data_IF_830862894581
#
_entry.id   IF_830862894581
#
_cell.length_a   1.000
_cell.length_b   1.000
_cell.length_c   1.000
_cell.angle_alpha   90.00
_cell.angle_beta   90.00
_cell.angle_gamma   90.00
#
_symmetry.space_group_name_H-M   'P 1'
#
loop_
_entity.id
_entity.type
_entity.pdbx_description
1 polymer ?
#
# COMPACT_ATOMS: atom_id res chain seq x y z
N UNK A 1 10.74 12.50 -24.62
CA UNK A 1 10.89 11.11 -23.94
C UNK A 1 9.45 10.16 -24.61
N UNK A 2 9.27 9.15 -24.63
CA UNK A 2 8.33 8.37 -25.05
C UNK A 2 8.20 7.77 -23.83
N UNK A 3 6.38 7.82 -23.44
CA UNK A 3 5.81 7.22 -21.95
C UNK A 3 5.61 5.61 -22.79
N UNK A 4 6.26 5.01 -21.78
CA UNK A 4 6.11 3.45 -22.12
C UNK A 4 4.65 3.24 -21.66
N UNK A 5 3.80 2.23 -22.10
CA UNK A 5 2.55 1.70 -21.97
C UNK A 5 2.47 0.63 -21.06
N UNK A 6 2.91 1.28 -19.20
CA UNK A 6 3.13 0.84 -17.98
C UNK A 6 1.46 0.19 -17.41
N UNK A 7 0.90 -1.16 -17.67
CA UNK A 7 0.04 -1.29 -16.89
C UNK A 7 -0.40 -0.91 -15.26
N UNK A 8 -1.64 -0.77 -14.78
CA UNK A 8 -1.66 -1.10 -13.33
C UNK A 8 -1.40 -2.18 -12.99
N UNK A 9 -0.90 -2.25 -11.61
CA UNK A 9 -1.00 -3.68 -11.31
C UNK A 9 -1.83 -3.92 -9.74
N UNK A 10 -2.19 -5.05 -9.99
CA UNK A 10 -3.53 -5.36 -9.13
C UNK A 10 -3.13 -6.68 -8.28
N UNK A 11 -3.01 -6.81 -6.77
CA UNK A 11 -2.73 -7.64 -6.53
C UNK A 11 -3.60 -7.85 -4.81
N UNK A 12 -3.89 -9.71 -4.99
CA UNK A 12 -4.71 -10.63 -4.39
C UNK A 12 -4.26 -10.67 -2.86
N UNK A 13 -4.47 -10.63 -1.71
CA UNK A 13 -3.79 -11.19 -0.25
C UNK A 13 -2.77 -10.19 -0.47
N UNK A 14 -2.28 -8.69 -0.77
CA UNK A 14 -1.11 -8.28 -0.85
C UNK A 14 -1.06 -8.16 0.95
N UNK A 15 0.83 -8.25 1.29
CA UNK A 15 1.15 -7.92 2.08
C UNK A 15 1.82 -6.69 2.46
N UNK A 16 1.27 -5.78 3.68
CA UNK A 16 2.19 -4.40 3.34
C UNK A 16 2.92 -3.88 4.83
N UNK A 17 4.06 -3.20 4.74
CA UNK A 17 4.70 -2.82 5.52
C UNK A 17 4.94 -1.74 5.80
N UNK A 18 5.59 -0.89 6.98
CA UNK A 18 5.90 0.31 7.24
C UNK A 18 4.66 1.07 6.88
N UNK A 19 3.77 1.08 7.25
CA UNK A 19 1.84 1.93 7.31
C UNK A 19 2.22 3.06 7.63
N UNK A 20 1.71 4.19 6.96
CA UNK A 20 1.73 5.57 7.48
C UNK A 20 0.89 6.17 6.47
N UNK A 21 -0.66 5.80 6.89
CA UNK A 21 -1.75 6.13 6.32
C UNK A 21 -2.44 7.66 7.09
N UNK A 22 -1.78 8.12 8.11
CA UNK A 22 -1.74 9.19 9.04
C UNK A 22 -1.61 10.57 8.25
N UNK A 23 0.19 10.15 7.62
CA UNK A 23 1.12 11.20 7.41
C UNK A 23 1.79 11.69 8.29
N UNK A 24 1.55 10.85 9.23
CA UNK A 24 2.57 11.69 10.26
C UNK A 24 3.89 12.18 9.86
N UNK A 25 4.86 13.28 10.63
CA UNK A 25 6.19 12.97 10.05
C UNK A 25 7.16 12.32 11.07
N UNK A 26 7.89 11.57 10.09
CA UNK A 26 8.51 10.63 11.05
C UNK A 26 10.12 10.74 10.44
N UNK A 27 11.38 10.07 10.66
CA UNK A 27 12.24 10.36 10.29
C UNK A 27 12.56 10.20 9.14
N UNK A 28 11.64 9.33 8.00
CA UNK A 28 11.49 9.18 6.79
C UNK A 28 10.57 9.91 5.62
N UNK A 29 9.74 10.72 6.70
CA UNK A 29 8.41 11.11 6.05
C UNK A 29 8.01 12.63 6.63
N UNK A 30 8.11 13.54 5.80
CA UNK A 30 7.60 14.74 6.13
C UNK A 30 5.61 14.47 6.41
N UNK A 31 5.43 15.56 7.43
CA UNK A 31 3.82 15.62 7.92
C UNK A 31 3.14 15.69 6.58
N UNK A 32 2.32 14.98 6.32
CA UNK A 32 0.98 14.92 5.90
C UNK A 32 1.56 14.12 4.32
N UNK A 33 2.55 13.06 4.15
CA UNK A 33 2.61 12.50 3.56
C UNK A 33 2.52 10.97 3.96
N UNK A 34 1.40 10.34 3.00
CA UNK A 34 0.69 8.80 3.46
C UNK A 34 1.68 7.86 2.65
N UNK A 35 1.83 7.37 3.04
CA UNK A 35 2.04 6.00 2.07
C UNK A 35 2.20 4.46 2.98
N UNK A 36 2.67 3.86 2.33
CA UNK A 36 3.07 2.01 2.68
C UNK A 36 3.88 1.53 2.00
N UNK A 37 4.05 0.19 2.37
CA UNK A 37 5.26 -0.40 1.36
C UNK A 37 4.83 -1.71 1.42
N UNK A 38 4.61 -2.17 -0.23
CA UNK A 38 4.21 -3.28 -0.87
C UNK A 38 4.89 -4.33 -0.75
N UNK A 39 5.21 -5.94 -0.01
CA UNK A 39 5.87 -6.80 0.06
C UNK A 39 5.72 -7.52 -1.16
N UNK A 40 7.38 -7.87 -2.08
CA UNK A 40 6.83 -8.58 -3.15
C UNK A 40 7.31 -9.44 -2.81
N UNK A 41 7.40 -11.01 -3.60
CA UNK A 41 7.90 -11.77 -3.87
C UNK A 41 8.63 -11.74 -4.72
N UNK A 42 10.11 -12.40 -5.32
CA UNK A 42 11.00 -12.51 -6.47
C UNK A 42 10.64 -11.93 -8.06
N UNK A 43 9.98 -13.32 -8.11
CA UNK A 43 9.27 -12.68 -9.90
C UNK A 43 8.75 -11.49 -9.99
N UNK A 44 7.74 -11.18 -9.00
CA UNK A 44 6.76 -10.02 -9.22
C UNK A 44 8.35 -8.70 -8.46
N UNK A 45 9.29 -8.67 -8.30
CA UNK A 45 9.73 -7.86 -8.26
C UNK A 45 10.65 -7.71 -9.02
N UNK A 46 11.11 -8.50 -9.75
CA UNK A 46 11.72 -8.56 -11.39
C UNK A 46 11.21 -8.17 -12.28
N UNK A 47 9.86 -8.63 -12.33
CA UNK A 47 9.38 -7.50 -13.72
C UNK A 47 9.15 -6.54 -13.35
N UNK A 48 8.85 -6.00 -11.84
CA UNK A 48 8.37 -4.19 -11.86
C UNK A 48 9.49 -4.04 -11.91
N UNK A 49 11.02 -4.44 -11.32
CA UNK A 49 12.13 -3.26 -11.88
C UNK A 49 12.20 -3.60 -13.41
N UNK A 50 12.02 -4.55 -14.21
CA UNK A 50 12.20 -4.26 -15.46
C UNK A 50 11.64 -2.83 -15.75
N UNK A 51 10.42 -2.99 -15.59
CA UNK A 51 9.39 -1.51 -16.38
C UNK A 51 9.68 -0.48 -15.67
N UNK A 52 10.80 -0.21 -14.88
CA UNK A 52 11.50 1.40 -14.42
C UNK A 52 11.04 1.23 -12.68
N UNK A 53 9.67 -0.08 -12.14
CA UNK A 53 9.19 0.56 -10.36
C UNK A 53 10.03 0.53 -9.58
N UNK A 54 10.12 1.28 -8.74
CA UNK A 54 11.42 1.97 -7.44
C UNK A 54 10.81 0.47 -6.12
N UNK A 55 11.35 -0.70 -6.95
CA UNK A 55 11.62 -1.75 -5.92
C UNK A 55 12.71 -1.77 -5.41
N UNK A 56 12.37 -1.31 -4.12
CA UNK A 56 13.89 -1.36 -2.96
C UNK A 56 14.00 -2.84 -2.11
N UNK A 57 15.47 -2.86 -1.53
CA UNK A 57 15.37 -3.91 -0.49
C UNK A 57 16.15 -3.83 0.58
N UNK A 58 15.23 -5.03 1.33
CA UNK A 58 15.84 -4.60 2.61
C UNK A 58 16.68 -5.91 3.57
N UNK A 59 17.93 -5.66 3.83
CA UNK A 59 19.01 -6.62 3.62
C UNK A 59 17.97 -7.55 5.08
N UNK A 60 18.97 -8.78 4.77
CA UNK A 60 17.93 -9.83 5.77
C UNK A 60 19.03 -9.52 7.13
N UNK A 61 18.39 -9.87 8.26
CA UNK A 61 19.28 -9.87 9.85
C UNK A 61 19.90 -10.84 9.48
N UNK A 62 19.40 -12.21 9.29
CA UNK A 62 20.75 -13.35 9.60
C UNK A 62 20.81 -13.53 7.80
N UNK A 63 22.68 -13.62 7.95
CA UNK A 63 23.00 -14.08 6.46
C UNK A 63 22.57 -15.23 5.40
N UNK A 64 21.73 -16.30 6.08
CA UNK A 64 21.14 -17.57 5.99
C UNK A 64 19.53 -16.97 5.12
N UNK A 65 18.63 -15.95 5.77
CA UNK A 65 17.74 -14.91 5.33
C UNK A 65 17.53 -14.62 3.92
N UNK A 66 16.55 -14.23 3.13
CA UNK A 66 16.66 -13.80 1.96
C UNK A 66 16.03 -12.29 2.21
N UNK A 67 16.86 -11.54 1.05
CA UNK A 67 16.42 -9.97 1.78
C UNK A 67 14.54 -9.95 1.02
N UNK A 68 14.44 -8.82 1.78
CA UNK A 68 12.88 -8.19 2.03
C UNK A 68 12.71 -7.66 0.81
N UNK A 69 11.98 -7.69 -0.52
CA UNK A 69 11.28 -6.82 -1.78
C UNK A 69 10.18 -6.33 -1.41
N UNK A 70 10.35 -4.90 -1.00
CA UNK A 70 8.99 -3.92 -1.51
C UNK A 70 9.45 -3.25 -2.63
N UNK A 71 7.84 -2.29 -2.71
CA UNK A 71 7.47 -1.26 -3.45
C UNK A 71 6.92 -0.46 -2.70
N UNK A 72 7.54 1.01 -2.48
CA UNK A 72 7.10 2.47 -1.99
C UNK A 72 5.78 2.24 -2.50
N UNK A 73 4.66 2.44 -2.03
CA UNK A 73 3.08 3.05 -2.04
C UNK A 73 3.19 4.20 -1.60
N UNK A 74 2.49 5.54 -2.62
CA UNK A 74 2.16 6.68 -2.15
C UNK A 74 0.73 6.64 -2.08
N UNK A 75 0.13 7.46 -1.39
CA UNK A 75 -1.11 7.13 -1.18
C UNK A 75 -1.70 9.08 -1.00
N UNK A 76 -2.19 9.55 -2.68
CA UNK A 76 -2.53 11.04 -2.36
C UNK A 76 -3.89 11.09 -2.86
N UNK A 77 -4.38 11.97 -1.74
CA UNK A 77 -5.67 12.30 -2.01
C UNK A 77 -5.83 13.72 -2.80
N UNK A 78 -4.89 14.57 -3.48
CA UNK A 78 -5.47 15.73 -3.64
C UNK A 78 -5.76 16.22 -5.21
N UNK A 79 -5.62 14.83 -5.74
CA UNK A 79 -5.85 15.17 -7.33
C UNK A 79 -6.92 13.93 -7.77
N UNK A 80 -7.08 12.34 -7.76
CA UNK A 80 -7.19 11.32 -7.67
C UNK A 80 -7.37 10.72 -6.79
N UNK A 81 -8.16 11.07 -6.04
CA UNK A 81 -8.09 10.08 -4.51
C UNK A 81 -8.44 9.04 -4.75
N UNK A 82 -7.90 7.88 -3.83
CA UNK A 82 -7.72 6.63 -3.67
C UNK A 82 -8.57 5.95 -3.48
N UNK A 83 -9.79 4.84 -3.87
CA UNK A 83 -10.64 4.09 -3.34
C UNK A 83 -10.26 3.38 -2.41
N UNK A 84 -10.69 3.35 -0.68
CA UNK A 84 -10.17 2.41 0.19
C UNK A 84 -11.31 2.21 0.62
N UNK A 85 -11.56 0.76 0.46
CA UNK A 85 -12.65 0.73 1.83
C UNK A 85 -12.50 -0.58 2.51
N UNK A 86 -12.85 -0.46 3.21
CA UNK A 86 -12.61 -1.11 5.18
C UNK A 86 -14.09 -2.32 4.90
N UNK A 87 -13.41 -3.61 4.88
CA UNK A 87 -14.60 -4.63 4.55
C UNK A 87 -14.49 -4.71 6.29
N UNK A 88 -15.66 -4.90 7.10
CA UNK A 88 -15.92 -5.45 7.93
C UNK A 88 -16.79 -6.76 8.18
N UNK A 89 -17.56 -7.43 7.17
CA UNK A 89 -18.12 -8.54 7.08
C UNK A 89 -18.96 -8.55 5.82
N UNK A 90 -19.43 -9.60 5.93
CA UNK A 90 -20.50 -9.76 4.58
C UNK A 90 -21.52 -8.63 4.56
N UNK A 91 -21.42 -7.71 2.98
CA UNK A 91 -22.21 -6.71 3.04
C UNK A 91 -21.77 -5.79 3.71
N UNK A 92 -20.83 -5.52 4.96
CA UNK A 92 -20.69 -3.98 5.53
C UNK A 92 -19.18 -3.59 5.08
N UNK A 93 -19.20 -2.47 4.02
CA UNK A 93 -18.31 -1.95 3.64
C UNK A 93 -18.42 -0.14 4.09
N UNK A 94 -17.30 0.06 4.11
CA UNK A 94 -16.84 1.40 4.64
C UNK A 94 -15.71 2.17 4.08
N UNK A 95 -16.57 3.19 3.25
CA UNK A 95 -15.30 3.77 2.47
C UNK A 95 -14.34 5.09 3.51
N UNK A 96 -12.91 4.66 3.19
CA UNK A 96 -12.64 5.58 3.84
C UNK A 96 -11.92 6.75 2.88
N UNK A 97 -12.00 8.26 3.88
CA UNK A 97 -11.46 9.20 3.35
C UNK A 97 -10.41 9.80 3.83
N UNK A 98 -9.40 11.31 3.14
CA UNK A 98 -8.33 11.33 4.07
C UNK A 98 -8.60 11.50 6.03
N UNK A 99 -10.15 12.08 5.99
CA UNK A 99 -9.72 12.29 7.48
C UNK A 99 -10.23 10.76 8.34
N UNK A 100 -10.13 9.66 7.52
CA UNK A 100 -10.79 8.29 8.44
C UNK A 100 -9.69 7.18 8.11
N UNK A 101 -8.62 7.62 7.00
CA UNK A 101 -8.14 6.68 6.23
C UNK A 101 -6.50 6.36 7.26
N UNK A 102 -6.67 7.07 8.82
CA UNK A 102 -5.22 6.71 9.35
C UNK A 102 -5.76 5.54 10.15
N UNK A 103 -6.96 5.20 10.73
CA UNK A 103 -7.43 3.85 11.03
C UNK A 103 -6.53 2.57 10.74
N UNK A 104 -6.00 2.74 9.47
CA UNK A 104 -5.26 1.59 8.62
C UNK A 104 -3.79 1.89 9.62
N UNK A 105 -3.06 2.00 9.90
CA UNK A 105 -1.66 2.55 10.91
C UNK A 105 -1.80 1.07 11.32
N UNK A 106 -3.04 1.20 12.52
CA UNK A 106 -3.60 0.17 13.85
C UNK A 106 -3.62 -0.78 13.82
N UNK A 107 -4.65 -0.88 12.55
CA UNK A 107 -5.70 -1.18 12.36
C UNK A 107 -5.23 -3.44 12.30
N UNK A 108 -5.86 -4.32 12.57
CA UNK A 108 -5.11 -5.67 12.30
C UNK A 108 -6.50 -6.31 11.42
N UNK A 109 -5.51 -6.54 10.22
CA UNK A 109 -6.13 -7.24 8.93
C UNK A 109 -5.92 -8.38 8.21
N UNK A 110 -6.85 -8.78 8.16
CA UNK A 110 -6.34 -10.16 7.41
C UNK A 110 -6.57 -10.14 6.16
N UNK A 111 -6.86 -9.54 5.73
CA UNK A 111 -6.84 -9.68 3.79
C UNK A 111 -6.43 -8.02 3.27
N UNK A 112 -5.88 -8.07 2.28
CA UNK A 112 -5.59 -6.93 1.19
C UNK A 112 -5.72 -7.12 -0.53
N UNK A 113 -6.44 -6.33 -0.70
CA UNK A 113 -6.45 -6.33 -2.17
C UNK A 113 -6.25 -5.20 -2.49
N UNK A 114 -5.68 -4.48 -3.68
CA UNK A 114 -5.13 -3.33 -3.90
C UNK A 114 -4.85 -3.77 -5.41
N UNK A 115 -4.66 -2.35 -6.06
CA UNK A 115 -4.73 -1.65 -7.27
C UNK A 115 -3.56 -0.45 -7.72
N UNK A 116 -2.69 -0.49 -7.47
CA UNK A 116 -1.37 0.82 -7.82
C UNK A 116 -1.52 1.32 -9.34
N UNK A 117 -1.23 1.99 -9.87
CA UNK A 117 -0.99 2.82 -11.01
C UNK A 117 0.18 3.20 -11.00
N UNK A 118 1.21 3.39 -11.84
CA UNK A 118 2.27 3.75 -12.15
C UNK A 118 1.90 5.39 -12.97
N UNK A 119 3.12 5.99 -12.04
CA UNK A 119 3.39 7.53 -12.58
C UNK A 119 4.69 7.52 -12.85
N UNK A 120 5.29 7.63 -14.31
CA UNK A 120 6.47 8.14 -15.34
C UNK A 120 6.43 9.28 -14.79
N UNK A 121 8.05 9.50 -13.93
CA UNK A 121 8.37 10.85 -14.29
C UNK A 121 10.38 10.71 -14.67
N UNK A 122 10.31 12.11 -15.15
CA UNK A 122 11.87 12.19 -15.69
C UNK A 122 12.65 13.49 -15.24
N UNK A 123 13.51 13.49 -14.75
CA UNK A 123 14.21 14.98 -14.60
C UNK A 123 14.96 15.25 -15.89
N UNK A 124 15.34 16.46 -15.71
CA UNK A 124 16.41 17.14 -16.46
C UNK A 124 17.52 16.49 -17.37
N UNK A 125 18.23 15.91 -15.88
CA UNK A 125 19.37 15.43 -15.89
C UNK A 125 18.86 13.51 -16.85
N UNK A 126 18.34 13.43 -17.60
CA UNK A 126 17.84 12.12 -17.98
C UNK A 126 17.41 10.88 -17.34
N UNK A 127 17.56 11.44 -15.64
CA UNK A 127 17.22 10.24 -14.84
C UNK A 127 15.44 10.02 -14.52
N UNK A 128 15.08 9.25 -14.70
CA UNK A 128 13.74 8.39 -15.16
C UNK A 128 13.34 7.14 -13.80
N UNK A 129 12.03 7.12 -13.84
CA UNK A 129 11.46 6.25 -13.17
C UNK A 129 10.11 6.33 -12.86
N UNK A 130 9.43 4.98 -12.18
CA UNK A 130 7.83 4.62 -12.03
C UNK A 130 7.64 5.50 -10.60
N UNK A 131 6.73 5.45 -10.47
CA UNK A 131 6.08 6.05 -9.16
C UNK A 131 4.80 5.46 -8.81
N UNK A 132 4.77 4.59 -7.56
CA UNK A 132 3.44 3.55 -7.52
C UNK A 132 2.86 4.79 -6.96
N UNK A 133 1.37 5.17 -6.82
CA UNK A 133 0.05 5.35 -5.96
C UNK A 133 -1.24 4.12 -6.08
N UNK A 134 -1.54 4.41 -5.07
CA UNK A 134 -2.64 4.04 -4.62
C UNK A 134 -4.15 4.14 -5.48
N UNK A 135 -4.60 3.30 -6.18
CA UNK A 135 -5.57 3.41 -6.66
C UNK A 135 -6.64 2.79 -6.01
N UNK A 136 -6.96 1.72 -5.33
CA UNK A 136 -8.37 1.24 -5.30
C UNK A 136 -7.36 -0.18 -4.24
N UNK A 137 -8.09 0.23 -2.82
CA UNK A 137 -7.94 -1.15 -1.82
C UNK A 137 -9.11 -1.28 -1.33
N UNK A 138 -9.17 -2.71 -0.67
CA UNK A 138 -9.92 -3.36 -0.11
C UNK A 138 -9.26 -4.20 1.16
N UNK A 139 -9.54 -3.77 2.30
CA UNK A 139 -8.81 -3.89 3.33
C UNK A 139 -10.24 -4.91 4.41
N UNK A 140 -10.04 -6.27 4.51
CA UNK A 140 -10.89 -6.38 5.50
C UNK A 140 -10.49 -7.29 6.88
N UNK A 141 -10.85 -5.94 7.70
CA UNK A 141 -10.39 -6.85 8.85
C UNK A 141 -10.29 -7.95 9.90
N UNK A 142 -9.31 -8.32 10.41
CA UNK A 142 -9.14 -9.25 11.49
C UNK A 142 -10.48 -9.27 12.43
N UNK A 143 -11.32 -10.82 12.97
CA UNK A 143 -12.32 -10.98 13.53
C UNK A 143 -11.93 -10.64 14.98
N UNK A 144 -12.19 -9.91 15.73
CA UNK A 144 -11.45 -9.95 17.24
C UNK A 144 -12.36 -11.13 17.67
N UNK A 145 -12.05 -12.06 18.52
CA UNK A 145 -12.24 -12.51 19.38
C UNK A 145 -13.38 -12.35 20.65
N UNK A 146 -12.73 -11.60 21.01
CA UNK A 146 -13.93 -10.60 22.18
C UNK A 146 -15.09 -9.85 21.50
N UNK A 147 -14.72 -8.95 20.23
CA UNK A 147 -15.85 -8.34 19.49
C UNK A 147 -17.13 -9.48 19.12
N UNK A 148 -16.45 -10.36 18.78
CA UNK A 148 -17.37 -11.25 18.38
C UNK A 148 -18.28 -12.06 19.32
N UNK A 149 -17.55 -12.15 20.45
CA UNK A 149 -18.64 -13.04 21.37
C UNK A 149 -19.18 -11.69 22.79
N UNK A 150 -19.41 -10.03 22.06
CA UNK A 150 -19.84 -9.40 23.10
C UNK A 150 -20.61 -8.35 21.94
N UNK A 151 -20.79 -8.90 20.25
CA UNK A 151 -21.84 -8.31 19.25
C UNK A 151 -22.65 -7.87 19.62
N UNK A 152 -23.40 -8.74 20.34
CA UNK A 152 -25.42 -9.00 20.66
C UNK A 152 -25.06 -8.01 22.31
N UNK A 153 -24.37 -7.62 22.35
CA UNK A 153 -23.97 -7.02 24.20
C UNK A 153 -24.20 -4.94 23.75
N UNK A 154 -23.60 -4.89 22.62
CA UNK A 154 -22.97 -3.53 21.96
C UNK A 154 -23.75 -3.07 21.03
N UNK A 155 -25.01 -2.49 21.47
CA UNK A 155 -25.90 -1.48 20.53
C UNK A 155 -25.54 -0.17 20.33
#
# INVERSE_FOLDING_TARGET
>A
MAYRNIPNISIENARIIFRNFSGHCTTFNAEGVRNFCLVLDEENADKLRADGWNVKELPPRDEDDAPLLYLPVAVAFSHVPPKIVLVKGPGKLVRLDEDSVHILDTAYISKIDLTVTPYQWELKSGKSGVKAYLKTMYVTLDKDEFEDRYAGEVE
#
